data_IF_824526577642
#
_entry.id   IF_824526577642
#
_cell.length_a   1.000
_cell.length_b   1.000
_cell.length_c   1.000
_cell.angle_alpha   90.00
_cell.angle_beta   90.00
_cell.angle_gamma   90.00
#
_symmetry.space_group_name_H-M   'P 1'
#
loop_
_entity.id
_entity.type
_entity.pdbx_description
1 polymer ?
#
# COMPACT_ATOMS: atom_id res chain seq x y z
N UNK A 1 17.90 10.05 -5.70
CA UNK A 1 19.08 10.35 -7.08
C UNK A 1 18.30 8.87 -8.24
N UNK A 2 18.32 9.22 -9.63
CA UNK A 2 18.95 8.47 -10.64
C UNK A 2 20.03 8.37 -11.23
N UNK A 3 20.57 6.86 -10.81
CA UNK A 3 22.29 7.15 -11.04
C UNK A 3 23.07 7.66 -9.91
N UNK A 4 24.12 6.71 -9.91
CA UNK A 4 25.07 7.14 -8.61
C UNK A 4 24.92 6.99 -6.67
N UNK A 5 23.62 6.44 -6.59
CA UNK A 5 23.15 6.29 -5.25
C UNK A 5 24.26 5.71 -4.44
N UNK A 6 25.33 4.96 -4.42
CA UNK A 6 25.98 4.33 -3.38
C UNK A 6 27.32 5.96 -3.20
N UNK A 7 27.53 6.24 -4.13
CA UNK A 7 28.32 7.80 -4.24
C UNK A 7 27.71 8.97 -3.47
N UNK A 8 26.91 9.38 -3.74
CA UNK A 8 25.62 10.08 -3.25
C UNK A 8 25.83 10.02 -1.91
N UNK A 9 25.51 8.69 -1.53
CA UNK A 9 24.69 8.24 0.27
C UNK A 9 26.66 8.60 0.85
N UNK A 10 27.52 8.29 0.16
CA UNK A 10 29.22 8.63 0.82
C UNK A 10 29.30 10.13 0.61
N UNK A 11 28.76 10.90 -0.23
CA UNK A 11 28.91 12.40 -0.37
C UNK A 11 28.39 12.63 0.96
N UNK A 12 26.87 12.35 1.12
CA UNK A 12 25.98 13.22 2.11
C UNK A 12 26.07 12.71 3.63
N UNK A 13 26.67 11.00 3.32
CA UNK A 13 26.65 10.52 4.90
C UNK A 13 28.00 9.74 5.47
N UNK A 14 29.34 9.83 4.30
CA UNK A 14 30.37 8.81 4.44
C UNK A 14 31.42 9.65 5.80
N UNK A 15 31.07 10.81 6.41
CA UNK A 15 31.77 11.26 7.42
C UNK A 15 30.99 11.72 8.75
N UNK A 16 29.37 11.03 8.06
CA UNK A 16 28.00 10.71 9.69
C UNK A 16 27.09 11.96 9.21
N UNK A 17 26.00 12.05 10.21
CA UNK A 17 24.71 12.61 9.92
C UNK A 17 24.75 14.21 10.46
N UNK A 18 24.91 14.65 9.52
CA UNK A 18 24.88 16.70 9.94
C UNK A 18 23.64 17.47 9.57
N UNK A 19 22.40 16.34 9.40
CA UNK A 19 21.49 17.21 8.95
C UNK A 19 20.94 17.10 7.40
N UNK A 20 20.00 17.17 7.48
CA UNK A 20 19.12 17.51 5.91
C UNK A 20 19.96 18.28 4.81
N UNK A 21 20.48 18.25 3.89
CA UNK A 21 20.60 19.86 2.72
C UNK A 21 19.23 20.06 2.72
N UNK A 22 19.46 21.39 1.88
CA UNK A 22 18.08 22.31 1.47
C UNK A 22 17.17 20.89 0.40
N UNK A 23 18.19 20.78 -0.23
CA UNK A 23 17.81 19.57 -1.64
C UNK A 23 16.80 18.03 -0.76
N UNK A 24 17.36 17.47 0.12
CA UNK A 24 16.88 16.68 1.09
C UNK A 24 15.67 17.41 1.29
N UNK A 25 15.93 18.49 2.11
CA UNK A 25 14.28 18.85 2.79
C UNK A 25 13.52 19.06 1.04
N UNK A 26 13.58 19.41 0.23
CA UNK A 26 13.05 19.58 -0.70
C UNK A 26 12.36 18.77 -1.09
N UNK A 27 13.15 17.37 -1.41
CA UNK A 27 12.51 15.98 -1.61
C UNK A 27 11.50 15.63 -1.29
N UNK A 28 11.94 15.93 0.23
CA UNK A 28 11.18 15.32 1.91
C UNK A 28 9.45 16.12 1.56
N UNK A 29 9.45 17.34 1.60
CA UNK A 29 8.68 18.28 0.94
C UNK A 29 7.54 18.22 -0.16
N UNK A 30 8.56 17.47 -1.27
CA UNK A 30 7.39 17.21 -2.38
C UNK A 30 6.92 15.49 -2.18
N UNK A 31 7.53 14.96 -1.29
CA UNK A 31 6.94 13.38 -1.04
C UNK A 31 5.86 13.67 -0.14
N UNK A 32 6.05 14.62 0.90
CA UNK A 32 4.90 14.60 1.51
C UNK A 32 3.63 15.76 0.85
N UNK A 33 3.52 16.39 0.29
CA UNK A 33 2.92 17.08 -0.35
C UNK A 33 2.24 15.96 -1.56
N UNK A 34 3.13 15.16 -1.94
CA UNK A 34 2.60 13.95 -2.82
C UNK A 34 1.42 12.94 -2.09
N UNK A 35 2.18 12.46 -1.06
CA UNK A 35 1.27 11.77 -0.10
C UNK A 35 0.17 12.05 0.45
N UNK A 36 0.25 13.83 0.71
CA UNK A 36 -1.06 14.72 1.06
C UNK A 36 -2.47 14.57 0.06
N UNK A 37 -1.84 14.52 -0.69
CA UNK A 37 -2.69 14.90 -1.92
C UNK A 37 -3.46 13.64 -2.54
N UNK A 38 -2.69 12.61 -2.43
CA UNK A 38 -2.94 11.51 -2.26
C UNK A 38 -4.36 10.98 -1.53
N UNK A 39 -3.74 10.97 -0.45
CA UNK A 39 -5.22 10.96 0.85
C UNK A 39 -6.14 11.45 0.94
N UNK A 40 -5.90 12.68 0.28
CA UNK A 40 -7.13 13.85 0.23
C UNK A 40 -7.74 13.16 -0.90
N UNK A 41 -7.53 12.43 -1.87
CA UNK A 41 -7.95 12.64 -3.61
C UNK A 41 -8.67 11.11 -3.44
N UNK A 42 -8.12 10.67 -2.37
CA UNK A 42 -8.32 8.49 -2.76
C UNK A 42 -9.83 8.14 -2.49
N UNK A 43 -10.60 7.73 -3.65
CA UNK A 43 -11.79 7.14 -3.26
C UNK A 43 -12.12 5.72 -3.04
N UNK A 44 -12.41 5.38 -1.40
CA UNK A 44 -12.09 4.25 -0.56
C UNK A 44 -13.51 3.13 -0.73
N UNK A 45 -13.46 2.01 -1.20
CA UNK A 45 -13.98 1.13 -0.71
C UNK A 45 -14.31 0.06 -0.03
N UNK A 46 -15.29 -0.56 0.72
CA UNK A 46 -15.26 -1.72 1.41
C UNK A 46 -15.62 -2.67 1.09
N UNK A 47 -15.57 -4.13 1.93
CA UNK A 47 -16.09 -5.02 2.22
C UNK A 47 -16.23 -6.18 3.15
N UNK A 48 -17.22 -6.89 3.66
CA UNK A 48 -17.01 -7.88 4.79
C UNK A 48 -16.90 -8.68 4.09
N UNK A 49 -15.88 -9.68 4.75
CA UNK A 49 -16.06 -10.82 4.01
C UNK A 49 -15.70 -12.04 5.32
N UNK A 50 -15.97 -13.15 4.94
CA UNK A 50 -16.19 -14.35 6.15
C UNK A 50 -15.19 -14.98 5.38
N UNK A 51 -14.18 -15.52 5.97
CA UNK A 51 -12.70 -16.12 5.96
C UNK A 51 -12.44 -17.19 7.38
N UNK A 52 -12.54 -18.42 7.16
CA UNK A 52 -12.43 -19.29 8.23
C UNK A 52 -12.94 -18.73 9.28
N UNK A 53 -14.42 -18.47 9.73
CA UNK A 53 -15.31 -18.41 10.73
C UNK A 53 -14.85 -16.75 11.47
N UNK A 54 -14.14 -15.98 10.66
CA UNK A 54 -13.72 -14.74 11.15
C UNK A 54 -14.48 -13.64 10.07
N UNK A 55 -15.27 -12.56 10.48
CA UNK A 55 -15.61 -11.77 8.99
C UNK A 55 -14.20 -10.82 9.05
N UNK A 56 -13.69 -10.66 8.18
CA UNK A 56 -12.63 -9.09 7.89
C UNK A 56 -13.10 -8.52 6.94
N UNK A 57 -12.65 -7.03 7.57
CA UNK A 57 -13.18 -5.54 6.73
C UNK A 57 -11.78 -5.35 5.98
N UNK A 58 -12.07 -5.63 4.23
CA UNK A 58 -11.30 -4.88 3.29
C UNK A 58 -12.09 -3.90 3.60
N UNK A 59 -10.38 -3.25 3.07
CA UNK A 59 -10.31 -1.37 2.24
C UNK A 59 -9.75 -1.18 1.73
N UNK A 60 -10.25 -0.76 0.46
CA UNK A 60 -9.38 -0.76 -1.06
C UNK A 60 -9.49 0.63 -1.72
N UNK A 61 -8.14 1.27 -2.12
CA UNK A 61 -8.26 2.58 -3.00
C UNK A 61 -7.53 2.20 -4.47
N UNK A 62 -7.37 2.76 -5.24
CA UNK A 62 -6.69 2.82 -6.28
C UNK A 62 -5.40 4.18 -5.94
N UNK A 63 -4.27 3.98 -6.03
CA UNK A 63 -3.03 4.81 -6.25
C UNK A 63 -1.83 3.74 -7.14
N UNK A 64 -1.05 4.96 -8.16
CA UNK A 64 0.02 4.45 -8.88
C UNK A 64 1.61 5.02 -8.32
N UNK A 65 1.34 4.95 -6.58
CA UNK A 65 2.51 5.33 -6.15
C UNK A 65 2.30 5.54 -4.55
N UNK A 66 3.50 5.82 -3.48
CA UNK A 66 3.12 5.75 -2.06
C UNK A 66 2.15 4.46 -1.76
N UNK A 67 2.22 3.56 -1.94
CA UNK A 67 1.22 2.28 -1.85
C UNK A 67 1.25 2.06 -0.44
N UNK A 68 2.51 2.10 0.12
CA UNK A 68 2.46 1.51 1.58
C UNK A 68 1.89 2.75 2.24
N UNK A 69 2.11 3.58 1.95
CA UNK A 69 1.56 4.72 3.12
C UNK A 69 -0.20 5.29 2.63
N UNK A 70 -0.23 4.75 1.37
CA UNK A 70 -1.74 4.57 1.03
C UNK A 70 -2.65 3.63 1.69
N UNK A 71 -1.74 1.99 1.75
CA UNK A 71 -2.14 1.25 2.48
C UNK A 71 -2.70 1.42 3.85
N UNK A 72 -1.62 2.00 4.45
CA UNK A 72 -1.76 2.21 5.72
C UNK A 72 -2.94 3.12 6.22
N UNK A 73 -2.78 4.21 5.66
CA UNK A 73 -3.52 5.41 5.78
C UNK A 73 -5.20 4.69 5.62
N UNK A 74 -5.59 4.06 4.83
CA UNK A 74 -6.95 3.46 4.93
C UNK A 74 -7.52 2.13 5.38
N UNK A 75 -5.78 1.76 5.94
CA UNK A 75 -6.52 0.85 7.03
C UNK A 75 -6.95 1.86 8.58
N UNK A 76 -5.88 2.49 8.62
CA UNK A 76 -5.85 3.03 10.40
C UNK A 76 -7.36 4.27 10.28
N UNK A 77 -7.66 5.21 9.01
CA UNK A 77 -8.47 5.81 9.19
C UNK A 77 -10.27 4.92 9.05
N UNK A 78 -10.52 3.77 8.50
CA UNK A 78 -11.94 3.58 8.26
C UNK A 78 -11.39 2.23 8.73
N UNK A 79 -10.69 1.80 9.77
CA UNK A 79 -10.39 0.81 10.70
C UNK A 79 -10.78 -0.76 10.30
N UNK A 80 -10.07 -0.58 9.06
CA UNK A 80 -9.78 -1.85 7.85
C UNK A 80 -9.12 -2.81 9.06
N UNK A 81 -9.33 -4.40 8.41
CA UNK A 81 -8.46 -5.55 8.79
C UNK A 81 -7.53 -5.92 8.12
N UNK A 82 -7.82 -5.47 6.45
CA UNK A 82 -6.94 -6.14 5.19
C UNK A 82 -7.10 -4.24 4.61
N UNK A 83 -5.85 -3.78 4.12
CA UNK A 83 -5.87 -2.87 3.11
C UNK A 83 -5.30 -3.17 1.86
N UNK A 84 -6.24 -3.31 0.77
CA UNK A 84 -6.03 -3.22 -0.81
C UNK A 84 -5.44 -1.93 -1.31
N UNK A 85 -4.08 -2.34 -2.56
CA UNK A 85 -4.36 -0.94 -3.01
C UNK A 85 -3.62 -1.43 -4.51
N UNK A 86 -4.97 -0.71 -5.47
CA UNK A 86 -4.57 -1.43 -6.68
C UNK A 86 -3.70 -0.15 -7.54
N UNK A 87 -3.30 -0.68 -8.09
CA UNK A 87 -2.23 0.21 -9.40
C UNK A 87 -2.75 -0.56 -10.75
N UNK A 88 -3.45 0.24 -11.53
CA UNK A 88 -4.28 0.08 -12.63
C UNK A 88 -2.94 0.18 -13.57
N UNK A 89 -2.14 1.26 -13.72
CA UNK A 89 -0.47 1.66 -13.98
C UNK A 89 0.16 0.38 -14.59
N UNK A 90 0.91 -0.12 -12.95
CA UNK A 90 1.24 -1.27 -13.13
C UNK A 90 0.73 -2.61 -13.27
N UNK A 91 -0.57 -2.68 -13.34
CA UNK A 91 -1.37 -3.82 -13.23
C UNK A 91 -0.95 -4.70 -12.16
N UNK A 92 -0.76 -4.04 -10.65
CA UNK A 92 -0.22 -4.65 -9.29
C UNK A 92 -1.45 -4.35 -8.58
N UNK A 93 -1.56 -5.07 -7.46
CA UNK A 93 -2.13 -5.23 -6.23
C UNK A 93 -1.75 -5.55 -5.05
N UNK A 94 -1.67 -4.35 -3.89
CA UNK A 94 -0.77 -4.36 -2.70
C UNK A 94 -1.60 -5.24 -1.74
N UNK A 95 -1.51 -5.80 -0.82
CA UNK A 95 -2.30 -6.49 0.26
C UNK A 95 -1.36 -5.85 1.62
N UNK A 96 -1.77 -5.31 2.33
CA UNK A 96 -1.86 -5.08 4.50
C UNK A 96 -2.76 -5.16 4.76
N UNK A 97 -2.43 -5.83 6.36
CA UNK A 97 -3.23 -6.32 7.36
C UNK A 97 -3.02 -5.74 8.34
N UNK A 98 -4.35 -4.90 9.59
CA UNK A 98 -3.83 -4.27 10.70
C UNK A 98 -3.60 -6.02 11.73
N UNK A 99 -2.73 -4.92 12.60
CA UNK A 99 -1.98 -6.16 13.60
C UNK A 99 -2.82 -7.17 13.89
N UNK A 100 -4.03 -7.11 14.53
CA UNK A 100 -4.93 -7.45 14.99
C UNK A 100 -5.56 -8.56 14.00
N UNK A 101 -5.48 -8.73 12.76
CA UNK A 101 -6.32 -9.64 11.78
C UNK A 101 -5.13 -10.65 11.86
N UNK A 102 -5.56 -12.19 11.88
CA UNK A 102 -4.89 -13.58 11.85
C UNK A 102 -4.57 -13.96 10.55
N UNK A 103 -5.37 -13.43 9.22
CA UNK A 103 -5.31 -13.90 7.78
C UNK A 103 -4.06 -13.84 7.46
N UNK A 104 -3.89 -14.60 6.95
CA UNK A 104 -1.95 -14.64 5.84
C UNK A 104 -2.28 -14.27 5.13
N UNK A 105 -1.60 -13.02 4.77
CA UNK A 105 -1.80 -12.07 3.27
C UNK A 105 -0.98 -13.03 1.95
N UNK A 106 0.11 -13.43 2.57
CA UNK A 106 0.78 -14.53 1.52
C UNK A 106 -0.21 -15.79 0.71
N UNK A 107 -0.75 -16.41 1.39
CA UNK A 107 -1.79 -17.35 0.75
C UNK A 107 -2.86 -16.73 0.42
N UNK A 108 -3.54 -15.20 0.55
CA UNK A 108 -4.62 -14.69 0.23
C UNK A 108 -4.12 -14.43 -1.26
N UNK A 109 -3.09 -13.75 -1.15
CA UNK A 109 -2.69 -13.02 -2.74
C UNK A 109 -2.14 -13.80 -3.48
N UNK A 110 -1.79 -15.27 -3.29
CA UNK A 110 -1.39 -16.65 -3.57
C UNK A 110 -2.70 -17.00 -4.72
N UNK A 111 -4.02 -17.04 -4.09
CA UNK A 111 -4.96 -17.38 -4.43
C UNK A 111 -5.75 -16.00 -5.65
N UNK A 112 -5.49 -14.91 -5.16
CA UNK A 112 -6.06 -14.05 -5.69
C UNK A 112 -5.60 -13.54 -6.70
N UNK A 113 -4.55 -13.43 -6.87
CA UNK A 113 -3.42 -12.52 -7.58
C UNK A 113 -2.51 -12.83 -8.36
N UNK A 114 -2.62 -14.25 -8.79
CA UNK A 114 -1.05 -15.41 -8.31
C UNK A 114 -0.18 -14.61 -7.96
N UNK A 115 0.28 -14.01 -6.65
CA UNK A 115 0.64 -13.24 -6.53
C UNK A 115 1.56 -14.11 -4.81
N UNK A 116 2.26 -13.34 -4.12
CA UNK A 116 2.63 -13.98 -2.77
C UNK A 116 3.31 -12.52 -1.42
N UNK A 117 3.92 -12.90 -0.84
CA UNK A 117 4.61 -12.36 0.21
C UNK A 117 4.44 -12.82 1.61
N UNK A 118 4.53 -12.04 2.63
CA UNK A 118 4.26 -12.45 3.84
C UNK A 118 3.21 -12.48 4.56
N UNK A 119 2.77 -12.98 5.65
CA UNK A 119 1.49 -12.97 6.35
C UNK A 119 1.20 -11.52 6.74
N UNK A 120 2.07 -10.67 6.72
CA UNK A 120 1.53 -9.05 7.14
C UNK A 120 1.79 -7.72 6.00
N UNK A 121 1.91 -8.41 4.71
CA UNK A 121 2.31 -7.54 3.67
C UNK A 121 2.54 -8.57 2.02
N UNK A 122 1.56 -8.25 1.67
CA UNK A 122 1.03 -9.07 0.17
C UNK A 122 1.44 -8.69 -1.30
N UNK A 123 1.69 -9.09 -2.04
CA UNK A 123 1.59 -8.71 -3.45
C UNK A 123 0.79 -9.30 -4.06
N UNK A 124 0.63 -9.00 -5.70
CA UNK A 124 0.42 -9.79 -7.08
C UNK A 124 -0.14 -8.97 -8.42
N UNK A 125 -0.48 -9.94 -8.82
CA UNK A 125 -0.89 -9.22 -10.49
C UNK A 125 -2.37 -9.15 -10.35
N UNK A 126 -3.21 -7.87 -11.13
CA UNK A 126 -4.28 -7.51 -11.59
C UNK A 126 -4.50 -8.59 -13.13
N UNK A 127 -5.62 -9.39 -12.08
CA UNK A 127 -5.95 -10.69 -13.00
C UNK A 127 -7.45 -10.77 -12.85
N UNK A 128 -8.09 -11.80 -14.02
CA UNK A 128 -9.54 -11.46 -13.60
C UNK A 128 -9.93 -11.81 -12.71
N UNK A 129 -9.35 -12.83 -11.66
CA UNK A 129 -9.87 -13.86 -10.11
C UNK A 129 -9.83 -12.69 -9.36
N UNK A 130 -8.92 -11.44 -9.34
CA UNK A 130 -8.86 -10.41 -8.53
C UNK A 130 -10.16 -9.13 -8.68
N UNK A 131 -10.56 -9.35 -9.99
CA UNK A 131 -11.38 -7.99 -10.73
C UNK A 131 -13.14 -8.94 -10.54
N UNK A 132 -13.05 -10.20 -10.84
CA UNK A 132 -14.32 -10.53 -9.63
C UNK A 132 -14.56 -10.50 -8.14
N UNK A 133 -13.49 -10.76 -7.88
CA UNK A 133 -13.49 -10.43 -6.53
C UNK A 133 -13.49 -9.25 -5.90
N UNK A 134 -13.32 -8.00 -6.99
CA UNK A 134 -13.68 -6.73 -6.62
C UNK A 134 -15.15 -6.33 -6.69
N UNK A 135 -15.92 -6.93 -7.40
CA UNK A 135 -17.34 -7.33 -7.42
C UNK A 135 -17.85 -7.03 -6.22
N UNK A 136 -17.53 -7.17 -4.74
CA UNK A 136 -18.52 -7.51 -3.24
C UNK A 136 -18.17 -6.28 -3.14
N UNK A 137 -17.37 -5.06 -3.30
CA UNK A 137 -17.15 -3.89 -2.71
C UNK A 137 -17.66 -2.69 -3.08
N UNK A 138 -17.89 -1.63 -2.04
CA UNK A 138 -18.95 -1.09 -2.08
C UNK A 138 -17.99 0.30 -2.04
N UNK A 139 -18.10 1.65 -2.19
CA UNK A 139 -17.66 2.94 -2.57
C UNK A 139 -17.76 3.03 -0.47
N UNK A 140 -17.03 3.71 0.49
CA UNK A 140 -17.18 4.18 1.86
C UNK A 140 -18.25 5.51 1.40
N UNK A 141 -19.14 5.55 1.74
CA UNK A 141 -19.45 7.57 2.13
C UNK A 141 -19.29 8.51 3.25
#
# INVERSE_FOLDING_TARGET
YKGKRLEKFLEDFGNGFFGFSDLHKNMIGFNHKKITRLKRECEVHHANIPIGGTTYKFVSTFADSCINEMADHILDKYDGDIGLVVNVKTKKVSFRKNKRAKLDLGKLANKLTDGGGHEYAAGGTLNENFLEFTKIFQPIK
#
